data_IF_010417054722
#
_entry.id   IF_010417054722
#
_cell.length_a   1.000
_cell.length_b   1.000
_cell.length_c   1.000
_cell.angle_alpha   90.00
_cell.angle_beta   90.00
_cell.angle_gamma   90.00
#
_symmetry.space_group_name_H-M   'P 1'
#
loop_
_entity.id
_entity.type
_entity.pdbx_description
1 polymer ?
#
# COMPACT_ATOMS: atom_id res chain seq x y z
N UNK A 1 7.73 -27.72 37.24
CA UNK A 1 8.52 -27.32 36.52
C UNK A 1 8.05 -26.63 34.70
N UNK A 2 7.63 -25.49 34.61
CA UNK A 2 7.20 -25.02 33.38
C UNK A 2 8.43 -24.63 32.37
N UNK A 3 8.76 -24.92 31.53
CA UNK A 3 10.03 -25.08 30.73
C UNK A 3 9.24 -23.31 29.62
N UNK A 4 9.92 -22.25 29.59
CA UNK A 4 9.22 -21.08 29.25
C UNK A 4 9.56 -21.27 27.40
N UNK A 5 10.42 -22.00 27.11
CA UNK A 5 10.94 -22.36 25.70
C UNK A 5 10.20 -22.37 24.52
N UNK A 6 8.99 -22.67 24.33
CA UNK A 6 8.18 -23.21 23.28
C UNK A 6 6.95 -22.13 23.63
N UNK A 7 7.63 -20.76 23.03
CA UNK A 7 6.54 -19.51 22.53
C UNK A 7 6.79 -19.51 20.93
N UNK A 8 6.21 -20.12 20.06
CA UNK A 8 6.43 -20.10 18.67
C UNK A 8 5.93 -18.37 18.39
N UNK A 9 6.67 -17.50 18.42
CA UNK A 9 6.29 -16.28 18.12
C UNK A 9 6.28 -16.05 16.97
N UNK A 10 5.22 -16.53 16.17
CA UNK A 10 5.34 -16.33 14.81
C UNK A 10 5.04 -14.87 14.49
N UNK A 11 6.20 -14.00 14.21
CA UNK A 11 6.07 -12.85 13.80
C UNK A 11 5.57 -12.87 12.16
N UNK A 12 4.28 -12.03 12.13
CA UNK A 12 4.01 -11.99 10.74
C UNK A 12 4.57 -10.69 10.35
N UNK A 13 5.20 -10.88 9.01
CA UNK A 13 5.82 -9.80 8.22
C UNK A 13 4.69 -9.19 7.73
N UNK A 14 4.09 -8.31 8.16
CA UNK A 14 3.33 -7.41 7.19
C UNK A 14 3.79 -7.07 6.08
N UNK A 15 4.88 -6.59 5.55
CA UNK A 15 5.50 -6.27 4.23
C UNK A 15 5.66 -8.07 3.44
N UNK A 16 5.38 -8.91 3.92
CA UNK A 16 5.32 -10.05 3.14
C UNK A 16 4.18 -10.49 2.45
N UNK A 17 3.11 -9.79 2.94
CA UNK A 17 1.61 -9.69 3.20
C UNK A 17 0.85 -8.82 2.10
N UNK A 18 1.62 -7.84 2.25
CA UNK A 18 1.14 -6.83 1.31
C UNK A 18 1.46 -7.05 -0.40
N UNK A 19 0.35 -6.74 -1.51
CA UNK A 19 0.39 -6.95 -2.79
C UNK A 19 1.13 -5.21 -2.96
N UNK A 20 1.55 -4.72 -3.42
CA UNK A 20 2.10 -3.21 -3.61
C UNK A 20 1.35 -2.79 -4.49
N UNK A 21 0.85 -3.48 -5.84
CA UNK A 21 0.10 -3.19 -6.90
C UNK A 21 -1.22 -2.91 -6.03
N UNK A 22 -2.06 -3.84 -5.35
CA UNK A 22 -2.81 -3.42 -4.98
C UNK A 22 -3.08 -1.86 -3.90
N UNK A 23 -2.11 -2.44 -3.51
CA UNK A 23 -1.99 -0.88 -2.25
C UNK A 23 -1.94 0.32 -2.89
N UNK A 24 -0.54 0.20 -4.21
CA UNK A 24 -0.83 1.63 -4.42
C UNK A 24 -2.08 2.00 -5.45
N UNK A 25 -3.01 1.18 -6.03
CA UNK A 25 -3.96 1.25 -6.43
C UNK A 25 -5.28 2.02 -5.29
N UNK A 26 -5.50 0.89 -4.68
CA UNK A 26 -6.11 1.24 -3.28
C UNK A 26 -5.99 3.01 -3.00
N UNK A 27 -4.87 3.30 -2.64
CA UNK A 27 -4.11 4.79 -2.09
C UNK A 27 -4.75 5.69 -3.50
N UNK A 28 -4.25 5.40 -4.42
CA UNK A 28 -4.76 6.14 -5.98
C UNK A 28 -6.47 6.06 -5.54
N UNK A 29 -7.06 5.60 -5.63
CA UNK A 29 -8.72 5.47 -5.39
C UNK A 29 -9.42 6.95 -4.66
N UNK A 30 -8.73 6.00 -3.60
CA UNK A 30 -9.15 6.75 -2.09
C UNK A 30 -9.01 8.46 -2.35
N UNK A 31 -7.58 8.71 -2.73
CA UNK A 31 -6.80 10.12 -2.75
C UNK A 31 -7.87 10.73 -4.24
N UNK A 32 -7.62 10.28 -5.21
CA UNK A 32 -8.81 10.90 -6.39
C UNK A 32 -9.83 10.37 -6.63
N UNK A 33 -10.92 10.12 -6.16
CA UNK A 33 -12.01 9.39 -6.45
C UNK A 33 -12.84 9.55 -7.54
N UNK A 34 -12.81 11.02 -8.14
CA UNK A 34 -12.85 11.45 -9.74
C UNK A 34 -11.72 11.58 -10.78
N UNK A 35 -10.70 10.67 -10.44
CA UNK A 35 -9.50 10.68 -11.49
C UNK A 35 -8.19 11.49 -10.99
N UNK A 36 -7.31 10.92 -11.43
CA UNK A 36 -6.11 11.49 -11.19
C UNK A 36 -5.80 13.09 -11.66
N UNK A 37 -5.32 13.86 -10.96
CA UNK A 37 -5.20 15.36 -12.01
C UNK A 37 -3.75 15.57 -11.14
N UNK A 38 -3.44 16.57 -12.34
CA UNK A 38 -1.82 17.20 -12.04
C UNK A 38 -1.62 18.19 -10.66
N UNK A 39 -1.66 18.04 -9.58
CA UNK A 39 -0.93 18.71 -8.87
C UNK A 39 -1.28 20.33 -8.89
N UNK A 40 -0.33 20.57 -10.24
CA UNK A 40 0.35 22.44 -10.50
C UNK A 40 -1.09 22.91 -11.61
N UNK A 41 -1.49 21.99 -12.35
CA UNK A 41 -2.62 22.70 -13.41
C UNK A 41 -3.56 21.99 -13.35
N UNK A 42 -4.08 21.26 -12.48
CA UNK A 42 -5.40 20.03 -12.33
C UNK A 42 -5.54 19.59 -13.94
N UNK A 43 -4.92 19.52 -14.64
CA UNK A 43 -4.60 18.44 -16.03
C UNK A 43 -4.92 17.31 -16.02
N UNK A 44 -5.84 16.05 -16.20
CA UNK A 44 -5.99 14.84 -16.36
C UNK A 44 -5.25 14.22 -17.55
N UNK A 45 -4.57 15.26 -18.29
CA UNK A 45 -3.53 14.36 -19.61
C UNK A 45 -2.21 13.93 -18.70
N UNK A 46 -1.94 12.99 -19.51
CA UNK A 46 -0.67 12.95 -18.78
C UNK A 46 0.23 12.54 -20.39
N UNK A 47 1.81 13.62 -19.95
CA UNK A 47 2.51 14.18 -21.08
C UNK A 47 3.89 12.86 -21.04
N UNK A 48 4.05 12.38 -21.87
CA UNK A 48 5.49 11.76 -21.77
C UNK A 48 6.59 12.39 -22.85
N UNK A 49 7.47 12.83 -22.04
CA UNK A 49 8.64 13.36 -23.43
C UNK A 49 9.30 12.27 -23.47
#
# INVERSE_FOLDING_TARGET
>A
MKNPQNESHNILNIRAIIDDEKCFRTVRELRWPEGVRCAHCGSNKVVKH
#
